data_IF_473778246356
#
_entry.id   IF_473778246356
#
_cell.length_a   1.000
_cell.length_b   1.000
_cell.length_c   1.000
_cell.angle_alpha   90.00
_cell.angle_beta   90.00
_cell.angle_gamma   90.00
#
_symmetry.space_group_name_H-M   'P 1'
#
loop_
_entity.id
_entity.type
_entity.pdbx_description
1 polymer ?
#
# COMPACT_ATOMS: atom_id res chain seq x y z
N UNK A 1 8.58 -16.39 -15.84
CA UNK A 1 8.83 -15.56 -16.38
C UNK A 1 9.43 -14.91 -15.43
N UNK A 2 10.80 -14.04 -16.34
CA UNK A 2 11.23 -13.00 -15.55
C UNK A 2 10.89 -11.84 -15.50
N UNK A 3 10.57 -11.18 -14.62
CA UNK A 3 10.01 -9.69 -15.09
C UNK A 3 11.71 -9.02 -14.45
N UNK A 4 11.42 -7.44 -14.99
CA UNK A 4 12.61 -6.67 -14.28
C UNK A 4 11.81 -5.50 -13.25
N UNK A 5 12.64 -5.64 -12.30
CA UNK A 5 12.38 -4.91 -11.37
C UNK A 5 13.20 -3.50 -11.07
N UNK A 6 12.86 -2.43 -9.85
CA UNK A 6 13.68 -1.32 -10.04
C UNK A 6 14.74 -1.67 -8.23
N UNK A 7 15.53 -1.53 -8.73
CA UNK A 7 16.39 -1.84 -7.74
C UNK A 7 16.65 -0.10 -6.51
N UNK A 8 16.31 0.05 -5.83
CA UNK A 8 16.64 1.32 -5.13
C UNK A 8 15.73 2.24 -4.78
N UNK A 9 14.47 1.88 -4.23
CA UNK A 9 12.86 2.88 -4.46
C UNK A 9 12.39 3.19 -3.24
N UNK A 10 13.79 2.83 -1.95
CA UNK A 10 13.66 3.52 -0.60
C UNK A 10 13.65 5.13 -0.76
N UNK A 11 14.23 5.88 -1.77
CA UNK A 11 14.22 7.31 -1.64
C UNK A 11 13.42 8.12 -3.27
N UNK A 12 12.04 7.56 -3.70
CA UNK A 12 11.74 8.11 -4.42
C UNK A 12 11.04 9.60 -4.02
N UNK A 13 10.68 10.02 -2.79
CA UNK A 13 10.35 11.46 -2.18
C UNK A 13 11.71 12.31 -2.45
N UNK A 14 12.70 11.92 -2.71
CA UNK A 14 13.88 12.59 -2.78
C UNK A 14 14.25 12.85 -4.38
N UNK A 15 13.22 12.22 -5.30
CA UNK A 15 13.38 12.27 -6.45
C UNK A 15 13.03 14.08 -7.44
N UNK A 16 13.83 14.99 -7.66
CA UNK A 16 14.19 15.63 -8.08
C UNK A 16 14.26 15.19 -10.11
N UNK A 17 13.90 16.25 -10.61
CA UNK A 17 14.22 16.41 -11.66
C UNK A 17 15.85 16.64 -11.97
N UNK A 18 16.52 16.65 -11.44
CA UNK A 18 17.64 16.59 -11.41
C UNK A 18 18.81 15.65 -11.33
N UNK A 19 18.51 14.54 -10.87
CA UNK A 19 18.73 13.19 -10.00
C UNK A 19 19.72 12.74 -11.35
N UNK A 20 21.16 12.32 -10.63
CA UNK A 20 22.44 11.75 -11.26
C UNK A 20 21.80 10.26 -10.96
N UNK A 21 20.50 10.05 -9.68
CA UNK A 21 20.19 8.58 -9.73
C UNK A 21 20.23 7.27 -10.77
N UNK A 22 20.88 6.22 -10.99
CA UNK A 22 20.75 5.20 -11.65
C UNK A 22 19.97 4.58 -11.36
N UNK A 23 18.93 4.41 -11.66
CA UNK A 23 18.04 2.85 -11.82
C UNK A 23 18.75 1.54 -12.03
N UNK A 24 19.34 1.14 -11.58
CA UNK A 24 19.27 -0.07 -12.32
C UNK A 24 18.14 -1.35 -12.22
N UNK A 25 18.17 -1.67 -13.42
CA UNK A 25 16.84 -2.17 -13.55
C UNK A 25 17.60 -3.86 -13.48
N UNK A 26 16.85 -4.32 -12.75
CA UNK A 26 17.27 -6.39 -12.07
C UNK A 26 16.40 -6.85 -12.55
N UNK A 27 16.69 -8.37 -13.02
CA UNK A 27 16.02 -9.49 -12.38
C UNK A 27 15.42 -10.08 -11.43
N UNK A 28 14.15 -9.54 -11.12
CA UNK A 28 13.59 -10.70 -9.72
C UNK A 28 13.07 -11.95 -10.27
N UNK A 29 12.93 -12.98 -9.17
CA UNK A 29 12.17 -13.95 -9.36
C UNK A 29 10.91 -13.56 -8.99
N UNK A 30 9.89 -14.41 -9.71
CA UNK A 30 7.91 -14.39 -9.27
C UNK A 30 8.43 -15.79 -8.75
N UNK A 31 8.09 -15.09 -7.11
CA UNK A 31 7.57 -16.68 -6.32
C UNK A 31 5.53 -16.71 -6.70
N UNK A 32 5.25 -16.05 -6.97
CA UNK A 32 3.42 -16.41 -6.86
C UNK A 32 3.19 -15.76 -8.10
N UNK A 33 1.75 -15.25 -8.09
CA UNK A 33 0.81 -14.50 -8.35
C UNK A 33 -0.29 -15.16 -7.72
N UNK A 34 -1.89 -14.00 -7.70
CA UNK A 34 -2.59 -14.12 -7.26
C UNK A 34 -3.42 -13.52 -8.72
N UNK A 35 -4.70 -14.67 -8.58
CA UNK A 35 -5.94 -14.53 -9.77
C UNK A 35 -6.59 -13.63 -9.09
N UNK A 36 -7.72 -12.71 -9.44
CA UNK A 36 -8.67 -12.06 -9.47
C UNK A 36 -9.58 -11.77 -10.56
N UNK A 37 -10.49 -11.20 -10.05
CA UNK A 37 -11.61 -10.66 -11.33
C UNK A 37 -12.54 -9.54 -10.90
N UNK A 38 -12.24 -8.50 -11.97
CA UNK A 38 -12.88 -6.93 -12.27
C UNK A 38 -13.65 -7.05 -12.97
N UNK A 39 -15.07 -6.73 -12.72
CA UNK A 39 -15.92 -6.15 -13.37
C UNK A 39 -16.30 -4.52 -14.13
N UNK A 40 -14.99 -3.55 -13.36
CA UNK A 40 -14.85 -2.45 -14.18
C UNK A 40 -13.26 -2.41 -14.03
N UNK A 41 -12.87 -2.27 -15.36
CA UNK A 41 -11.16 -1.71 -15.23
C UNK A 41 -10.92 -0.58 -16.26
N UNK A 42 -10.40 0.09 -16.28
CA UNK A 42 -9.43 1.08 -16.82
C UNK A 42 -8.32 0.30 -18.01
N UNK A 43 -8.52 1.03 -19.24
CA UNK A 43 -7.42 0.86 -20.20
C UNK A 43 -6.78 1.82 -20.52
N UNK A 44 -5.50 1.99 -20.62
CA UNK A 44 -4.75 3.06 -20.51
C UNK A 44 -4.10 2.77 -21.74
N UNK A 45 -3.55 3.98 -22.49
CA UNK A 45 -2.98 3.69 -23.79
C UNK A 45 -1.64 5.21 -23.31
N UNK A 46 -0.90 4.82 -24.10
CA UNK A 46 0.57 5.46 -24.13
C UNK A 46 1.10 6.38 -25.35
N UNK A 47 1.68 7.15 -25.15
CA UNK A 47 2.49 7.42 -26.16
C UNK A 47 3.32 7.16 -26.92
N UNK A 48 3.89 5.73 -26.83
CA UNK A 48 4.57 4.79 -27.23
C UNK A 48 3.76 3.69 -28.20
N UNK A 49 2.61 4.00 -28.10
CA UNK A 49 1.46 2.93 -28.58
C UNK A 49 1.31 1.71 -27.85
N UNK A 50 1.80 1.16 -26.84
CA UNK A 50 1.19 0.37 -25.64
C UNK A 50 -0.12 0.92 -25.15
N UNK A 51 -0.79 -0.40 -25.00
CA UNK A 51 -2.25 -0.51 -23.92
C UNK A 51 -2.33 -1.60 -22.67
N UNK A 52 -2.32 -0.98 -21.74
CA UNK A 52 -2.64 -1.76 -20.59
C UNK A 52 -3.66 -1.79 -20.11
N UNK A 53 -4.36 -2.88 -19.39
CA UNK A 53 -5.54 -2.82 -19.14
C UNK A 53 -5.02 -3.24 -16.87
N UNK A 54 -5.80 -2.74 -16.25
CA UNK A 54 -5.51 -2.49 -15.16
C UNK A 54 -6.88 -2.35 -14.32
N UNK A 55 -6.49 -2.49 -13.06
CA UNK A 55 -8.01 -2.57 -11.98
C UNK A 55 -7.56 -0.66 -11.81
N UNK A 56 -8.85 -0.24 -11.25
CA UNK A 56 -8.46 1.08 -10.92
C UNK A 56 -8.05 1.06 -10.27
N UNK A 57 -7.52 0.65 -8.94
CA UNK A 57 -6.82 0.84 -7.51
C UNK A 57 -5.46 0.47 -7.64
N UNK A 58 -4.86 -0.29 -8.78
CA UNK A 58 -3.48 -0.41 -8.95
C UNK A 58 -2.81 1.12 -9.08
N UNK A 59 -1.62 0.96 -8.25
CA UNK A 59 -0.69 2.47 -8.29
C UNK A 59 0.00 2.03 -9.58
N UNK A 60 0.35 3.12 -10.58
CA UNK A 60 1.36 2.99 -11.08
C UNK A 60 2.11 4.47 -10.75
N UNK A 61 3.68 4.64 -11.19
CA UNK A 61 4.66 5.56 -11.10
C UNK A 61 4.46 6.33 -11.93
N UNK A 62 4.39 7.60 -11.88
CA UNK A 62 4.51 9.01 -12.43
C UNK A 62 4.90 10.06 -12.03
N UNK A 63 5.14 10.89 -12.98
CA UNK A 63 5.31 12.48 -12.40
C UNK A 63 4.11 13.32 -12.79
N UNK A 64 3.17 13.63 -11.69
CA UNK A 64 2.01 13.97 -11.60
C UNK A 64 2.29 15.43 -12.16
N UNK A 65 1.27 16.13 -12.99
CA UNK A 65 0.94 17.00 -13.77
C UNK A 65 0.98 18.19 -12.86
N UNK A 66 0.38 18.22 -12.22
CA UNK A 66 -0.41 18.98 -11.21
C UNK A 66 0.56 19.94 -9.78
N UNK A 67 1.34 18.93 -9.19
CA UNK A 67 2.38 19.30 -8.49
C UNK A 67 3.78 18.82 -9.26
N UNK A 68 3.99 18.04 -10.29
CA UNK A 68 5.67 17.84 -10.63
C UNK A 68 6.26 16.79 -10.03
N UNK A 69 5.49 16.25 -8.83
CA UNK A 69 6.39 15.34 -7.99
C UNK A 69 6.15 14.05 -8.63
N UNK A 70 7.05 13.17 -8.49
CA UNK A 70 7.45 12.06 -8.58
C UNK A 70 6.71 11.18 -7.68
N UNK A 71 5.34 10.25 -7.79
CA UNK A 71 4.48 9.57 -7.29
C UNK A 71 3.90 8.36 -7.62
N UNK A 72 3.87 7.87 -6.80
CA UNK A 72 2.72 6.09 -7.20
C UNK A 72 1.45 6.99 -7.41
N UNK A 73 0.54 6.75 -8.32
CA UNK A 73 -1.05 7.02 -7.86
C UNK A 73 -1.89 5.82 -8.58
N UNK A 74 -2.88 6.01 -8.20
CA UNK A 74 -4.33 5.04 -8.57
C UNK A 74 -4.06 5.19 -9.89
N UNK A 75 -4.87 3.95 -11.02
CA UNK A 75 -5.06 4.37 -12.25
C UNK A 75 -6.57 5.61 -12.05
N UNK A 76 -6.95 5.24 -10.83
CA UNK A 76 -8.38 5.99 -11.12
C UNK A 76 -8.42 7.69 -10.76
N UNK A 77 -7.13 7.89 -10.30
CA UNK A 77 -6.54 9.27 -10.09
C UNK A 77 -5.80 9.96 -10.57
N UNK A 78 -5.57 9.03 -12.00
CA UNK A 78 -5.04 9.78 -12.92
C UNK A 78 -5.27 10.15 -14.56
N UNK A 79 -4.63 11.18 -14.78
CA UNK A 79 -4.91 11.92 -15.96
C UNK A 79 -4.34 12.06 -17.39
N UNK A 80 -4.42 12.30 -18.36
CA UNK A 80 -3.69 12.51 -19.27
C UNK A 80 -2.71 13.26 -19.70
N UNK A 81 -2.47 14.39 -18.69
CA UNK A 81 -1.39 15.56 -18.34
C UNK A 81 -0.42 14.23 -17.41
N UNK A 82 -0.55 13.82 -17.01
CA UNK A 82 0.32 12.86 -16.29
C UNK A 82 1.34 12.03 -17.08
N UNK A 83 2.17 11.64 -16.77
CA UNK A 83 3.72 10.95 -17.15
C UNK A 83 4.25 9.58 -16.55
N UNK A 84 3.76 8.74 -16.98
CA UNK A 84 4.42 7.13 -16.55
C UNK A 84 6.18 7.46 -16.86
N UNK A 85 6.60 5.88 -15.99
CA UNK A 85 7.80 6.06 -15.59
C UNK A 85 7.78 5.14 -16.24
N UNK A 86 9.13 4.98 -17.40
CA UNK A 86 9.23 3.62 -18.14
C UNK A 86 10.79 3.43 -17.65
N UNK A 87 11.11 2.01 -18.42
CA UNK A 87 12.31 1.24 -17.52
C UNK A 87 13.52 1.84 -17.64
N UNK A 88 13.68 3.01 -18.54
CA UNK A 88 15.01 3.36 -18.82
C UNK A 88 14.75 5.46 -18.25
N UNK A 89 14.02 5.15 -17.64
CA UNK A 89 13.99 6.75 -16.64
C UNK A 89 12.66 7.77 -17.70
N UNK A 90 12.85 7.16 -19.15
CA UNK A 90 11.60 7.78 -19.65
C UNK A 90 10.09 8.43 -19.24
N UNK A 91 10.15 9.79 -19.64
CA UNK A 91 8.52 9.83 -18.98
C UNK A 91 7.63 9.66 -20.17
N UNK A 92 6.66 8.55 -20.28
CA UNK A 92 5.94 8.45 -21.57
C UNK A 92 4.59 8.86 -21.25
N UNK A 93 4.31 9.42 -22.14
CA UNK A 93 2.76 10.30 -22.17
C UNK A 93 1.37 9.32 -21.89
N UNK A 94 0.36 9.45 -21.28
CA UNK A 94 -0.52 9.03 -21.05
C UNK A 94 -1.66 9.76 -21.79
N UNK A 95 -1.80 8.96 -23.14
CA UNK A 95 -2.64 9.19 -23.95
C UNK A 95 -4.09 9.21 -24.00
N UNK A 96 -4.55 8.09 -23.34
CA UNK A 96 -6.05 8.16 -23.15
C UNK A 96 -6.19 7.52 -22.25
N UNK A 97 -7.27 7.17 -21.06
CA UNK A 97 -7.68 6.61 -19.81
C UNK A 97 -9.12 6.04 -20.24
N UNK A 98 -9.72 5.37 -20.49
CA UNK A 98 -10.92 4.22 -20.69
C UNK A 98 -10.95 3.59 -19.60
N UNK A 99 -12.78 4.20 -19.05
CA UNK A 99 -13.15 3.03 -18.00
C UNK A 99 -13.95 1.40 -18.69
N UNK A 100 -13.43 0.64 -18.63
CA UNK A 100 -14.18 -0.29 -19.61
C UNK A 100 -15.16 -1.17 -19.01
N UNK A 101 -16.43 -1.43 -18.94
CA UNK A 101 -16.96 -2.43 -18.29
C UNK A 101 -17.45 -3.57 -18.97
N UNK A 102 -16.94 -4.64 -18.19
CA UNK A 102 -16.42 -5.83 -18.65
C UNK A 102 -15.22 -6.58 -17.90
N UNK A 103 -15.74 -7.71 -17.68
CA UNK A 103 -14.58 -8.98 -16.92
C UNK A 103 -13.87 -8.84 -17.21
N UNK A 104 -12.53 -8.62 -16.43
CA UNK A 104 -11.02 -8.43 -16.47
C UNK A 104 -10.34 -9.42 -15.62
N UNK A 105 -10.02 -10.57 -15.98
CA UNK A 105 -8.77 -11.88 -15.18
C UNK A 105 -7.62 -10.86 -15.03
N UNK A 106 -7.43 -10.70 -13.91
CA UNK A 106 -6.11 -10.06 -13.52
C UNK A 106 -5.23 -10.90 -12.63
N UNK A 107 -4.08 -10.55 -12.71
CA UNK A 107 -3.01 -11.42 -12.12
C UNK A 107 -1.99 -10.11 -11.01
N UNK A 108 -2.04 -10.20 -9.86
CA UNK A 108 -1.17 -9.52 -8.91
C UNK A 108 -0.09 -10.28 -9.11
N UNK A 109 1.44 -10.06 -9.18
CA UNK A 109 2.79 -10.33 -9.02
C UNK A 109 2.97 -10.32 -7.70
N UNK A 110 3.62 -11.32 -6.86
CA UNK A 110 4.42 -11.61 -6.17
C UNK A 110 6.04 -11.92 -6.88
N UNK A 111 6.99 -10.68 -6.70
CA UNK A 111 8.27 -10.45 -6.94
C UNK A 111 8.81 -10.52 -5.84
N UNK A 112 10.31 -11.52 -5.50
CA UNK A 112 10.89 -11.60 -4.65
C UNK A 112 11.72 -10.20 -4.53
N UNK A 113 12.08 -9.58 -2.96
CA UNK A 113 12.76 -8.32 -3.03
C UNK A 113 12.61 -6.88 -3.52
N UNK A 114 11.96 -6.93 -4.21
CA UNK A 114 10.99 -5.38 -4.57
C UNK A 114 9.61 -5.34 -4.86
N UNK A 115 8.76 -4.23 -4.05
CA UNK A 115 7.36 -3.69 -4.03
C UNK A 115 7.12 -3.29 -5.33
N UNK A 116 7.86 -3.15 -6.73
CA UNK A 116 7.65 -2.76 -7.74
C UNK A 116 8.00 -3.35 -8.99
N UNK A 117 7.39 -3.39 -10.19
CA UNK A 117 7.50 -3.98 -11.47
C UNK A 117 7.14 -4.09 -12.61
N UNK A 118 7.59 -3.45 -13.69
CA UNK A 118 7.59 -3.53 -15.18
C UNK A 118 6.46 -4.03 -16.06
N UNK A 119 5.17 -3.70 -16.22
CA UNK A 119 4.26 -3.98 -17.24
C UNK A 119 4.76 -3.55 -18.67
N UNK A 120 4.82 -3.86 -19.60
CA UNK A 120 5.40 -3.30 -20.78
C UNK A 120 6.13 -2.20 -20.58
N UNK A 121 6.95 -1.98 -20.08
CA UNK A 121 8.22 -1.12 -19.85
C UNK A 121 7.52 -0.07 -18.81
N UNK A 122 6.39 0.16 -18.28
CA UNK A 122 6.17 1.13 -17.60
C UNK A 122 5.21 0.44 -16.15
N UNK A 123 6.56 1.02 -15.20
CA UNK A 123 6.69 0.91 -13.42
C UNK A 123 5.32 1.02 -13.01
N UNK A 124 4.93 -0.33 -12.19
CA UNK A 124 3.79 -0.23 -11.00
C UNK A 124 4.60 -0.88 -10.26
N UNK A 125 3.12 -0.64 -9.09
CA UNK A 125 3.62 -1.11 -7.85
C UNK A 125 2.82 -2.26 -7.27
N UNK A 126 3.99 -3.24 -6.48
CA UNK A 126 3.78 -4.73 -6.40
C UNK A 126 2.92 -5.08 -4.92
N UNK A 127 2.05 -5.35 -4.95
CA UNK A 127 1.61 -5.84 -3.81
C UNK A 127 0.88 -5.12 -2.68
N UNK A 128 0.12 -6.24 -1.71
CA UNK A 128 -0.22 -5.45 -0.43
C UNK A 128 0.49 -4.92 0.24
N UNK A 129 -0.21 -4.37 1.27
CA UNK A 129 0.59 -3.39 2.84
C UNK A 129 0.36 -4.71 3.42
N UNK A 130 1.67 -4.93 4.71
CA UNK A 130 1.60 -5.82 5.45
C UNK A 130 1.85 -5.09 6.91
N UNK A 131 2.27 -5.62 7.82
CA UNK A 131 3.21 -5.36 9.21
C UNK A 131 4.29 -6.31 9.33
N UNK A 132 5.43 -5.55 10.51
CA UNK A 132 6.23 -6.20 10.73
C UNK A 132 5.42 -7.73 11.47
N UNK A 133 6.55 -8.68 11.75
CA UNK A 133 6.04 -10.17 12.54
C UNK A 133 5.39 -10.07 13.96
N UNK A 134 6.63 -8.66 14.57
CA UNK A 134 5.79 -8.71 15.87
C UNK A 134 5.03 -8.01 16.20
N UNK A 135 4.44 -7.12 15.05
CA UNK A 135 3.58 -6.35 15.46
C UNK A 135 2.15 -7.13 16.10
N UNK A 136 1.70 -6.20 17.18
CA UNK A 136 0.79 -6.56 17.95
C UNK A 136 -0.70 -6.42 17.59
N UNK A 137 -1.42 -7.62 17.53
CA UNK A 137 -2.61 -7.50 16.71
C UNK A 137 -3.59 -7.40 18.03
N UNK A 138 -4.82 -6.86 18.16
CA UNK A 138 -5.76 -6.89 19.11
C UNK A 138 -6.66 -7.65 18.88
N UNK A 139 -6.64 -8.70 19.99
CA UNK A 139 -7.60 -9.70 19.92
C UNK A 139 -9.01 -9.79 20.40
N UNK A 140 -10.31 -10.58 20.15
CA UNK A 140 -11.44 -10.82 20.68
C UNK A 140 -11.78 -10.67 22.23
N UNK A 141 -10.79 -11.54 22.60
CA UNK A 141 -10.41 -11.96 23.97
C UNK A 141 -9.83 -10.73 25.07
N UNK A 142 -9.57 -9.91 24.30
CA UNK A 142 -8.80 -8.91 25.04
C UNK A 142 -7.24 -8.91 25.08
N UNK A 143 -6.68 -9.56 24.83
CA UNK A 143 -5.22 -10.38 24.78
C UNK A 143 -4.45 -9.44 23.57
N UNK A 144 -3.53 -9.08 23.50
CA UNK A 144 -2.14 -8.87 22.31
C UNK A 144 -1.52 -9.84 21.98
N UNK A 145 -1.44 -9.83 20.59
CA UNK A 145 -0.54 -11.13 19.90
C UNK A 145 -0.22 -11.09 18.93
N UNK A 146 1.45 -11.36 18.91
CA UNK A 146 1.97 -10.90 17.57
C UNK A 146 1.77 -11.30 16.36
N UNK A 147 1.56 -10.76 15.35
CA UNK A 147 0.85 -10.75 13.82
C UNK A 147 1.14 -12.26 13.38
N UNK A 148 2.68 -12.74 13.83
CA UNK A 148 3.18 -13.71 12.93
C UNK A 148 3.02 -14.71 13.34
N UNK A 149 1.75 -14.94 14.95
CA UNK A 149 1.39 -16.29 15.71
C UNK A 149 -0.10 -16.06 15.48
N UNK A 150 -1.02 -15.11 14.87
CA UNK A 150 -2.35 -15.61 14.99
C UNK A 150 -2.42 -16.35 13.78
N UNK A 151 -3.91 -17.40 14.31
CA UNK A 151 -3.81 -18.78 12.76
C UNK A 151 -5.12 -17.66 12.31
N UNK A 152 -6.00 -18.57 11.29
CA UNK A 152 -7.42 -18.82 10.82
C UNK A 152 -7.76 -18.88 11.52
N UNK A 153 -8.99 -17.97 11.70
CA UNK A 153 -10.40 -18.92 12.56
C UNK A 153 -10.02 -18.45 13.58
N UNK A 154 -9.35 -17.71 14.14
CA UNK A 154 -8.98 -16.64 15.27
C UNK A 154 -9.60 -15.40 15.18
N UNK A 155 -10.60 -14.81 16.08
CA UNK A 155 -11.50 -13.65 16.18
C UNK A 155 -10.36 -12.44 16.67
N UNK A 156 -10.37 -11.56 16.07
CA UNK A 156 -9.14 -9.98 15.96
C UNK A 156 -10.51 -9.34 16.29
N UNK A 157 -9.99 -8.27 16.78
CA UNK A 157 -10.94 -6.86 16.99
C UNK A 157 -10.58 -6.07 15.68
N UNK A 158 -11.54 -5.58 15.06
CA UNK A 158 -11.59 -4.47 14.22
C UNK A 158 -12.74 -3.08 14.29
N UNK A 159 -12.48 -2.25 13.14
CA UNK A 159 -13.08 -0.83 13.31
C UNK A 159 -14.22 -1.40 12.00
N UNK A 160 -15.40 -1.09 12.33
CA UNK A 160 -16.66 -0.58 11.85
C UNK A 160 -16.65 0.86 11.48
N UNK A 161 -16.31 1.15 10.31
CA UNK A 161 -16.51 2.70 9.95
C UNK A 161 -17.27 3.15 9.31
N UNK A 162 -18.70 2.61 9.04
CA UNK A 162 -19.89 3.01 8.55
C UNK A 162 -20.58 3.37 10.43
N UNK A 163 -20.60 2.52 11.26
CA UNK A 163 -21.04 2.80 13.26
C UNK A 163 -19.94 3.25 13.50
N UNK A 164 -18.77 3.40 13.54
CA UNK A 164 -17.71 3.95 14.17
C UNK A 164 -17.95 3.01 15.40
N UNK A 165 -17.49 1.91 15.25
CA UNK A 165 -17.57 1.28 16.16
C UNK A 165 -16.14 -0.08 16.37
N UNK A 166 -16.10 -0.39 17.81
CA UNK A 166 -15.36 -1.97 17.65
C UNK A 166 -15.91 -2.94 17.23
N UNK A 167 -15.60 -3.86 16.49
CA UNK A 167 -16.30 -5.26 16.17
C UNK A 167 -15.28 -6.25 16.54
N UNK A 168 -15.68 -7.77 16.05
CA UNK A 168 -14.91 -8.69 16.19
C UNK A 168 -14.83 -9.36 14.47
N UNK A 169 -13.94 -9.55 14.40
CA UNK A 169 -14.21 -10.29 12.98
C UNK A 169 -13.12 -11.69 13.07
N UNK A 170 -13.39 -13.00 12.21
CA UNK A 170 -12.68 -13.60 12.24
C UNK A 170 -11.49 -13.60 10.93
N UNK A 171 -10.37 -14.27 11.20
CA UNK A 171 -9.11 -14.03 10.26
C UNK A 171 -9.67 -15.26 9.51
N UNK A 172 -9.79 -14.63 7.86
CA UNK A 172 -9.99 -15.67 7.11
C UNK A 172 -9.79 -16.09 6.29
N UNK A 173 -8.02 -15.24 5.98
CA UNK A 173 -7.07 -15.63 5.15
C UNK A 173 -5.53 -14.39 5.85
N UNK A 174 -4.68 -15.00 5.92
CA UNK A 174 -3.14 -14.95 6.16
C UNK A 174 -2.00 -14.72 5.38
N UNK A 175 -1.88 -13.27 4.92
CA UNK A 175 -0.76 -12.91 3.72
C UNK A 175 0.99 -13.07 4.51
N UNK A 176 1.94 -13.36 3.65
CA UNK A 176 2.66 -13.58 4.17
C UNK A 176 4.17 -12.65 3.35
N UNK A 177 4.32 -12.36 2.96
CA UNK A 177 5.41 -11.37 1.93
C UNK A 177 6.72 -10.80 2.52
N UNK A 178 7.43 -11.05 1.61
CA UNK A 178 8.92 -10.12 2.23
C UNK A 178 8.94 -8.77 1.59
N UNK A 179 9.18 -7.52 1.93
CA UNK A 179 8.86 -5.95 2.36
C UNK A 179 10.23 -5.65 2.39
N UNK A 180 10.84 -4.65 1.63
CA UNK A 180 11.82 -3.73 1.76
C UNK A 180 11.87 -2.41 2.35
N UNK A 181 10.29 -2.13 2.09
CA UNK A 181 9.51 -0.72 2.78
C UNK A 181 9.05 -0.41 4.09
N UNK A 182 9.77 -1.00 4.97
CA UNK A 182 9.24 -1.19 6.22
C UNK A 182 9.55 0.01 7.27
N UNK A 183 8.66 0.92 7.99
CA UNK A 183 8.52 2.00 8.23
C UNK A 183 8.19 1.38 10.18
N UNK A 184 9.11 2.35 11.21
CA UNK A 184 8.97 2.21 12.38
C UNK A 184 8.07 3.88 12.53
N UNK A 185 6.86 3.44 13.45
CA UNK A 185 5.95 4.81 13.63
C UNK A 185 6.32 5.02 14.77
N UNK A 186 6.89 5.67 16.17
CA UNK A 186 6.86 6.06 17.24
C UNK A 186 5.34 7.30 17.36
N UNK A 187 4.83 6.58 18.69
CA UNK A 187 3.57 7.19 18.90
C UNK A 187 3.87 8.08 20.62
N UNK A 188 3.48 9.48 20.79
CA UNK A 188 3.21 10.21 21.56
C UNK A 188 2.91 9.18 23.23
N UNK A 189 2.51 8.32 23.18
CA UNK A 189 1.65 7.28 24.25
C UNK A 189 2.92 6.04 24.60
N UNK A 190 4.28 6.05 23.61
CA UNK A 190 5.00 5.20 23.97
C UNK A 190 4.70 4.22 23.16
N UNK A 191 3.65 3.49 22.11
CA UNK A 191 3.43 2.72 21.44
C UNK A 191 4.65 3.01 20.27
N UNK A 192 4.78 1.77 19.42
CA UNK A 192 5.40 1.56 17.59
C UNK A 192 4.54 0.73 16.91
N UNK A 193 4.44 1.29 16.42
CA UNK A 193 3.81 0.20 14.89
C UNK A 193 4.91 0.49 13.81
N UNK A 194 4.63 -0.77 13.17
CA UNK A 194 5.75 -1.28 11.92
C UNK A 194 4.96 -1.76 10.64
N UNK A 195 4.76 -0.86 10.16
CA UNK A 195 3.67 -1.24 8.59
C UNK A 195 4.75 -1.06 7.80
N UNK A 196 4.50 -1.35 6.45
CA UNK A 196 5.03 -1.41 5.09
C UNK A 196 4.78 0.55 4.32
N UNK A 197 5.46 0.86 3.54
CA UNK A 197 4.79 2.42 3.21
C UNK A 197 4.03 2.36 2.70
N UNK A 198 3.72 1.09 2.25
CA UNK A 198 2.08 1.96 1.72
C UNK A 198 0.78 1.34 2.22
N UNK A 199 1.24 1.17 3.85
CA UNK A 199 0.05 0.43 4.71
C UNK A 199 -1.06 1.50 5.16
N UNK A 200 -2.06 1.60 4.54
CA UNK A 200 -3.06 2.73 5.33
C UNK A 200 -3.31 2.54 6.68
N UNK A 201 -2.92 3.69 7.10
CA UNK A 201 -3.49 3.97 8.74
C UNK A 201 -4.65 5.19 8.61
N UNK A 202 -5.05 4.84 9.86
CA UNK A 202 -6.19 6.14 9.62
C UNK A 202 -5.82 7.23 10.44
N UNK A 203 -5.51 8.12 9.71
CA UNK A 203 -4.98 9.57 9.84
C UNK A 203 -5.96 10.75 10.52
N UNK A 204 -6.21 11.26 11.52
CA UNK A 204 -6.96 12.94 11.83
C UNK A 204 -7.37 13.65 10.95
N UNK A 205 -8.35 14.32 9.81
CA UNK A 205 -8.09 15.23 9.11
C UNK A 205 -7.41 14.66 7.76
N UNK A 206 -6.96 13.83 7.51
CA UNK A 206 -6.92 12.89 6.27
C UNK A 206 -7.42 11.84 5.72
N UNK A 207 -7.97 10.82 6.92
CA UNK A 207 -8.24 10.06 6.89
C UNK A 207 -7.63 8.52 6.55
N UNK A 208 -7.70 8.05 5.64
CA UNK A 208 -7.04 6.94 4.74
C UNK A 208 -5.42 7.16 4.29
N UNK A 209 -4.32 7.06 4.88
CA UNK A 209 -2.82 7.75 4.30
C UNK A 209 -2.17 6.76 4.71
N UNK A 210 -0.69 6.99 3.85
CA UNK A 210 -0.10 6.03 3.84
C UNK A 210 1.58 6.46 4.25
N UNK A 211 3.06 6.15 4.69
CA UNK A 211 4.36 6.93 4.78
C UNK A 211 4.60 6.95 3.57
N UNK A 212 4.37 6.28 2.76
CA UNK A 212 4.93 6.54 1.17
C UNK A 212 4.38 7.74 0.46
N UNK A 213 2.98 8.25 0.80
CA UNK A 213 1.73 8.94 0.17
C UNK A 213 0.80 8.51 -0.82
N UNK A 214 1.12 7.43 -0.98
CA UNK A 214 0.34 6.13 -1.49
C UNK A 214 -1.18 6.31 -0.47
N UNK A 215 -2.53 6.95 -1.14
CA UNK A 215 -3.31 6.74 -0.07
C UNK A 215 -4.58 5.99 -1.17
N UNK A 216 -4.61 4.62 -0.66
CA UNK A 216 -5.31 3.96 -1.06
C UNK A 216 -6.92 4.77 -0.93
N UNK A 217 -7.68 4.76 -1.67
CA UNK A 217 -9.41 5.76 -1.96
C UNK A 217 -10.21 5.14 -1.02
N UNK A 218 -10.24 4.76 0.15
CA UNK A 218 -10.76 4.01 1.31
C UNK A 218 -11.68 5.20 1.87
N UNK A 219 -12.12 6.13 1.16
CA UNK A 219 -12.38 7.89 2.50
C UNK A 219 -12.10 9.42 2.01
N UNK A 220 -10.76 9.45 1.17
CA UNK A 220 -11.22 10.89 1.08
C UNK A 220 -9.87 11.12 2.18
N UNK A 221 -8.64 10.71 2.20
CA UNK A 221 -7.20 10.98 2.49
C UNK A 221 -6.33 11.79 1.45
N UNK A 222 -5.50 12.63 1.73
CA UNK A 222 -4.58 12.96 0.52
C UNK A 222 -2.96 12.55 1.03
N UNK A 223 -3.03 11.89 1.48
CA UNK A 223 -2.32 10.56 1.15
C UNK A 223 -0.87 10.43 2.36
N UNK A 224 -0.10 11.68 2.82
CA UNK A 224 0.97 11.58 3.02
C UNK A 224 0.65 10.96 4.99
N UNK A 225 1.19 10.50 5.55
CA UNK A 225 1.37 10.69 6.91
C UNK A 225 2.81 10.99 7.37
N UNK A 226 2.64 11.93 8.38
CA UNK A 226 4.20 12.81 8.53
C UNK A 226 4.06 13.12 9.83
N UNK A 227 5.30 13.40 10.53
CA UNK A 227 5.36 13.60 11.71
C UNK A 227 4.81 14.52 12.39
N UNK A 228 3.62 14.42 13.41
CA UNK A 228 2.89 15.71 13.75
C UNK A 228 1.62 15.20 13.96
N UNK A 229 1.17 14.26 12.34
CA UNK A 229 -0.09 13.86 12.96
C UNK A 229 -0.89 12.90 13.75
N UNK A 230 -2.06 12.92 13.48
CA UNK A 230 -2.65 11.97 14.94
C UNK A 230 -3.25 10.89 14.23
N UNK A 231 -2.74 9.68 14.85
CA UNK A 231 -3.38 8.45 14.66
C UNK A 231 -4.93 8.07 16.05
N UNK A 232 -5.50 7.30 15.53
CA UNK A 232 -6.80 6.74 16.40
C UNK A 232 -5.97 5.63 17.71
N UNK A 233 -6.02 5.80 18.83
CA UNK A 233 -6.28 4.36 19.51
C UNK A 233 -6.50 4.33 20.45
N UNK A 234 -8.03 2.95 19.83
CA UNK A 234 -9.14 2.40 20.50
C UNK A 234 -9.01 1.50 21.44
N UNK A 235 -7.83 1.43 21.80
CA UNK A 235 -7.55 -0.06 23.17
C UNK A 235 -8.28 0.33 24.43
N UNK A 236 -8.80 2.00 24.50
CA UNK A 236 -10.06 1.82 26.03
C UNK A 236 -11.27 2.08 25.91
N UNK A 237 -11.50 1.52 24.48
CA UNK A 237 -12.50 0.95 23.81
C UNK A 237 -13.11 2.19 23.52
N UNK A 238 -12.50 3.82 23.31
CA UNK A 238 -13.10 5.05 23.27
C UNK A 238 -11.62 5.21 22.17
N UNK A 239 -12.77 6.20 20.48
CA UNK A 239 -11.26 6.57 20.09
C UNK A 239 -10.47 8.25 20.69
N UNK A 240 -9.38 7.38 20.86
CA UNK A 240 -8.37 8.78 21.55
C UNK A 240 -7.10 9.38 20.52
N UNK A 241 -7.26 10.13 19.64
CA UNK A 241 -6.16 10.61 19.35
C UNK A 241 -4.41 10.87 20.01
N UNK A 242 -3.65 10.32 19.33
CA UNK A 242 -2.17 9.87 19.68
C UNK A 242 -1.32 10.44 18.55
N UNK A 243 -0.68 11.50 19.00
CA UNK A 243 0.23 12.05 17.81
C UNK A 243 1.45 11.22 17.29
N UNK A 244 1.79 11.11 16.11
CA UNK A 244 3.08 10.78 15.79
C UNK A 244 4.65 11.47 16.06
N UNK A 245 5.19 10.61 17.03
CA UNK A 245 6.45 11.79 17.17
C UNK A 245 7.79 11.23 16.19
N UNK A 246 7.49 10.27 15.52
CA UNK A 246 8.94 9.94 14.53
C UNK A 246 8.50 9.06 13.39
N UNK A 247 8.97 8.90 12.46
CA UNK A 247 8.74 7.69 11.48
C UNK A 247 10.15 7.72 10.73
N UNK A 248 10.86 6.87 10.67
CA UNK A 248 12.00 6.20 10.80
C UNK A 248 11.90 4.68 9.93
N UNK A 249 12.28 4.98 8.40
CA UNK A 249 12.67 3.58 7.90
C UNK A 249 13.55 2.82 8.17
N UNK A 250 13.12 1.83 8.32
CA UNK A 250 13.86 0.44 8.79
C UNK A 250 14.62 -0.28 7.66
N UNK A 251 16.06 -0.16 7.20
CA UNK A 251 16.67 -0.83 6.35
C UNK A 251 16.85 -2.31 6.49
N UNK A 252 16.45 -3.23 5.15
CA UNK A 252 17.23 -4.48 4.76
C UNK A 252 15.40 -5.40 4.55
N UNK A 253 15.40 -6.74 4.22
CA UNK A 253 13.82 -6.89 3.52
C UNK A 253 13.37 -8.13 5.14
N UNK A 254 12.38 -7.89 4.69
CA UNK A 254 11.77 -8.70 6.19
C UNK A 254 10.58 -9.14 5.49
N UNK A 255 10.19 -10.44 6.44
CA UNK A 255 9.07 -11.48 6.19
C UNK A 255 7.79 -10.27 7.08
N UNK A 256 6.95 -9.87 6.47
CA UNK A 256 5.66 -9.17 7.03
C UNK A 256 4.41 -10.28 6.78
N UNK A 257 3.32 -9.55 7.70
CA UNK A 257 2.10 -10.01 7.90
C UNK A 257 0.77 -9.47 7.60
N UNK A 258 -0.24 -9.46 6.93
CA UNK A 258 -1.11 -9.47 6.72
C UNK A 258 -2.63 -10.27 7.17
N UNK A 259 -3.98 -9.38 7.13
CA UNK A 259 -5.17 -10.33 6.83
C UNK A 259 -5.79 -9.87 5.64
N UNK A 260 -6.22 -10.65 5.12
CA UNK A 260 -7.12 -11.04 3.89
C UNK A 260 -8.32 -11.31 3.97
N UNK A 261 -9.49 -10.72 3.02
CA UNK A 261 -10.83 -10.85 3.37
C UNK A 261 -11.69 -11.09 5.15
N UNK A 262 -11.62 -9.69 5.34
CA UNK A 262 -12.19 -9.50 6.43
C UNK A 262 -13.33 -8.92 6.28
N UNK A 263 -13.88 -9.14 7.23
CA UNK A 263 -16.19 -8.41 7.40
C UNK A 263 -15.31 -6.90 7.12
N UNK A 264 -14.49 -6.21 8.26
CA UNK A 264 -15.28 -4.75 7.91
C UNK A 264 -13.70 -4.13 7.69
N UNK A 265 -12.92 -5.16 6.75
CA UNK A 265 -11.52 -4.54 5.99
C UNK A 265 -10.76 -3.47 6.39
N UNK A 266 -10.69 -3.78 8.13
CA UNK A 266 -9.79 -3.09 8.78
C UNK A 266 -8.90 -3.58 10.12
N UNK A 267 -7.73 -3.59 10.72
CA UNK A 267 -7.30 -4.37 11.33
C UNK A 267 -6.75 -3.18 12.88
N UNK A 268 -7.06 -3.90 13.30
CA UNK A 268 -6.60 -2.95 15.40
C UNK A 268 -4.75 -3.40 15.57
N UNK A 269 -4.07 -2.95 15.22
CA UNK A 269 -2.43 -3.00 15.22
C UNK A 269 -2.00 -2.20 16.32
N UNK A 270 -1.94 -3.08 17.75
CA UNK A 270 -1.59 -2.66 18.83
C UNK A 270 -2.42 -0.98 19.55
N UNK A 271 -3.67 -1.70 19.02
CA UNK A 271 -5.05 -0.18 19.59
C UNK A 271 -4.92 0.50 18.58
N UNK A 272 -4.13 0.99 17.58
CA UNK A 272 -4.19 1.72 16.16
C UNK A 272 -5.01 0.84 14.87
N UNK A 273 -5.44 2.18 14.78
CA UNK A 273 -6.89 1.75 13.20
C UNK A 273 -6.04 1.65 11.96
N UNK A 274 -5.74 0.12 11.95
CA UNK A 274 -5.38 0.56 9.91
C UNK A 274 -5.88 -0.34 9.34
N UNK A 275 -5.84 -0.21 7.97
CA UNK A 275 -6.79 -1.43 7.03
C UNK A 275 -5.84 -2.71 6.55
N UNK A 276 -6.88 -3.51 6.46
CA UNK A 276 -6.27 -4.84 5.62
C UNK A 276 -6.67 -4.85 4.43
N UNK A 277 -5.78 -5.76 3.41
CA UNK A 277 -5.59 -6.18 2.38
C UNK A 277 -7.39 -6.57 1.82
N UNK A 278 -8.23 -6.14 1.26
CA UNK A 278 -9.73 -6.63 1.06
C UNK A 278 -9.04 -7.19 -0.46
N UNK A 279 -10.04 -8.66 -1.04
CA UNK A 279 -10.29 -8.86 -2.11
C UNK A 279 -10.79 -7.88 -2.95
#
# INVERSE_FOLDING_TARGET
TTGSVADDFDHYKDWTANTSQTFNTETSRLKGYVDGTDNVYHQLTFGNGRVIKVTKEHPIFVKQASSGVYKFIKVEDLTTNDKAMGVDKSLIDITAIEIINGTLETRDLNVEEYDVFFVDGVLFHNGPFCFMPEQLISMADGDLKEIQYVDVGEMVLTYDQETNTIKESEVCEIMEKDHSDVYEIELDNGKIIKPTGNHPILIDEKGWSTVDGYSPNHGGGDGSIEEGDFVFDVSSGEKVKVKINRITHIPGTYTTYNFVDMEYKTIIADGIISHNSGK
#
